data_IF_223301701412
#
_entry.id   IF_223301701412
#
_cell.length_a   1.000
_cell.length_b   1.000
_cell.length_c   1.000
_cell.angle_alpha   90.00
_cell.angle_beta   90.00
_cell.angle_gamma   90.00
#
_symmetry.space_group_name_H-M   'P 1'
#
loop_
_entity.id
_entity.type
_entity.pdbx_description
1 polymer ?
#
# COMPACT_ATOMS: atom_id res chain seq x y z
N UNK A 1 -29.48 -10.90 -3.03
CA UNK A 1 -29.11 -10.25 -3.46
C UNK A 1 -27.96 -10.33 -2.91
N UNK A 2 -27.47 -10.52 -3.99
CA UNK A 2 -25.34 -10.17 -3.38
C UNK A 2 -25.42 -8.69 -3.36
N UNK A 3 -24.97 -8.16 -1.95
CA UNK A 3 -24.23 -6.83 -2.25
C UNK A 3 -23.00 -6.57 -3.16
N UNK A 4 -23.63 -6.29 -4.10
CA UNK A 4 -22.46 -5.27 -5.08
C UNK A 4 -21.58 -4.56 -4.64
N UNK A 5 -20.29 -4.84 -4.30
CA UNK A 5 -19.18 -4.04 -3.77
C UNK A 5 -19.26 -2.61 -4.41
N UNK A 6 -19.50 -1.12 -3.80
CA UNK A 6 -19.16 -0.23 -4.04
C UNK A 6 -17.84 0.63 -3.36
N UNK A 7 -16.68 0.07 -5.16
CA UNK A 7 -15.35 0.32 -5.21
C UNK A 7 -15.04 1.46 -4.89
N UNK A 8 -15.73 2.91 -5.44
CA UNK A 8 -15.36 4.02 -5.42
C UNK A 8 -15.63 4.47 -3.83
N UNK A 9 -16.56 4.06 -3.42
CA UNK A 9 -16.48 4.02 -1.60
C UNK A 9 -15.04 3.05 -0.88
N UNK A 10 -14.89 2.46 -1.60
CA UNK A 10 -13.95 1.87 -0.28
C UNK A 10 -12.74 1.93 -0.82
N UNK A 11 -12.64 2.66 -2.11
CA UNK A 11 -11.48 3.77 -2.37
C UNK A 11 -10.60 4.74 -1.75
N UNK A 12 -12.14 5.73 -1.72
CA UNK A 12 -12.81 7.00 -0.92
C UNK A 12 -11.97 6.60 0.95
N UNK A 13 -12.80 5.56 1.40
CA UNK A 13 -12.48 5.22 2.61
C UNK A 13 -10.99 4.78 2.54
N UNK A 14 -10.32 4.00 2.20
CA UNK A 14 -8.73 4.09 2.31
C UNK A 14 -8.13 5.30 2.36
N UNK A 15 -8.18 5.77 1.41
CA UNK A 15 -7.75 7.22 0.85
C UNK A 15 -7.77 8.32 1.80
N UNK A 16 -8.90 8.26 2.13
CA UNK A 16 -9.31 9.34 3.89
C UNK A 16 -8.22 8.85 4.77
N UNK A 17 -7.86 7.58 5.00
CA UNK A 17 -6.69 6.97 5.58
C UNK A 17 -5.47 7.48 5.75
N UNK A 18 -5.06 6.94 4.46
CA UNK A 18 -3.74 7.18 4.16
C UNK A 18 -3.51 8.90 4.14
N UNK A 19 -4.53 9.90 4.02
CA UNK A 19 -4.38 11.12 3.90
C UNK A 19 -4.14 11.32 6.26
N UNK A 20 -4.88 10.98 6.60
CA UNK A 20 -4.33 11.24 7.76
C UNK A 20 -3.53 10.50 8.34
N UNK A 21 -2.84 9.66 7.83
CA UNK A 21 -1.43 9.58 7.99
C UNK A 21 -0.63 9.55 7.60
N UNK A 22 -0.81 10.53 6.48
CA UNK A 22 0.32 11.47 5.99
C UNK A 22 1.08 10.65 4.98
N UNK A 23 0.62 9.70 4.46
CA UNK A 23 0.98 8.40 3.38
C UNK A 23 0.84 8.65 1.91
N UNK A 24 0.67 10.01 2.08
CA UNK A 24 -0.18 9.92 0.57
C UNK A 24 1.10 10.13 -0.94
N UNK A 25 2.54 10.41 -0.50
CA UNK A 25 3.59 10.14 -0.82
C UNK A 25 4.17 8.70 -1.34
N UNK A 26 3.82 7.63 -0.79
CA UNK A 26 3.95 6.46 -0.90
C UNK A 26 3.34 5.91 -2.22
N UNK A 27 4.04 5.18 -2.97
CA UNK A 27 3.88 4.34 -4.41
C UNK A 27 2.03 2.90 -3.64
N UNK A 28 1.15 3.23 -4.31
CA UNK A 28 0.35 2.34 -3.96
C UNK A 28 -0.66 2.65 -5.39
N UNK A 29 -1.52 1.28 -5.47
CA UNK A 29 -2.99 1.19 -6.31
C UNK A 29 -3.58 0.72 -5.31
N UNK A 30 -5.05 1.23 -5.97
CA UNK A 30 -6.06 0.70 -5.15
C UNK A 30 -7.03 0.01 -6.66
N UNK A 31 -7.86 -1.23 -6.64
CA UNK A 31 -8.79 -1.52 -7.74
C UNK A 31 -8.23 -1.86 -8.74
N UNK A 32 -6.94 -2.05 -8.72
CA UNK A 32 -6.43 -2.28 -10.43
C UNK A 32 -5.29 -3.29 -9.46
N UNK A 33 -5.61 -4.65 -10.67
CA UNK A 33 -4.06 -5.37 -9.85
C UNK A 33 -3.33 -5.37 -11.49
N UNK A 34 -3.53 -5.07 -12.35
CA UNK A 34 -2.73 -4.84 -13.79
C UNK A 34 -2.30 -3.69 -13.94
N UNK A 35 -2.18 -2.53 -13.35
CA UNK A 35 -1.79 -1.13 -13.00
C UNK A 35 -0.07 -1.31 -12.72
N UNK A 36 0.88 -1.49 -13.82
CA UNK A 36 2.30 -0.94 -14.04
C UNK A 36 2.69 0.05 -13.28
N UNK A 37 3.05 -0.07 -11.69
CA UNK A 37 3.08 0.89 -10.69
C UNK A 37 4.73 0.37 -10.05
N UNK A 38 5.51 0.51 -10.33
CA UNK A 38 7.11 0.18 -9.53
C UNK A 38 6.90 0.43 -8.15
N UNK A 39 7.38 -0.47 -7.68
CA UNK A 39 7.38 -0.11 -6.04
C UNK A 39 6.14 -0.04 -5.55
N UNK A 40 5.10 -0.42 -5.75
CA UNK A 40 3.84 -0.19 -5.24
C UNK A 40 3.52 -0.98 -4.28
N UNK A 41 2.17 -0.72 -3.73
CA UNK A 41 1.99 -1.82 -3.24
C UNK A 41 0.58 -1.59 -3.33
N UNK A 42 -0.09 -2.73 -3.97
CA UNK A 42 -1.66 -3.23 -4.67
C UNK A 42 -2.43 -3.21 -3.60
N UNK A 43 -3.60 -2.98 -3.26
CA UNK A 43 -4.84 -4.08 -3.16
C UNK A 43 -5.95 -3.90 -3.82
N UNK A 44 -6.53 -4.95 -4.38
CA UNK A 44 -7.18 -4.81 -5.50
C UNK A 44 -8.48 -6.40 -5.27
N UNK A 45 -9.37 -6.22 -5.91
CA UNK A 45 -10.43 -7.43 -5.15
C UNK A 45 -10.50 -8.52 -6.70
N UNK A 46 -10.20 -9.90 -6.12
CA UNK A 46 -10.49 -10.81 -7.29
C UNK A 46 -11.04 -12.37 -6.69
N UNK A 47 -12.32 -12.78 -7.16
CA UNK A 47 -12.17 -14.03 -6.88
C UNK A 47 -13.20 -14.16 -5.49
N UNK A 48 -13.97 -12.72 -4.94
CA UNK A 48 -14.61 -13.11 -4.47
C UNK A 48 -13.49 -12.58 -2.66
N UNK A 49 -12.38 -12.29 -3.10
CA UNK A 49 -11.18 -11.61 -1.96
C UNK A 49 -10.24 -10.43 -2.51
N UNK A 50 -10.25 -9.88 -1.26
CA UNK A 50 -9.16 -8.44 -1.16
C UNK A 50 -7.77 -8.98 -1.10
N UNK A 51 -6.92 -8.76 -2.28
CA UNK A 51 -5.65 -9.33 -2.15
C UNK A 51 -4.60 -8.15 -2.08
N UNK A 52 -3.55 -8.24 -1.65
CA UNK A 52 -2.52 -7.38 -0.94
C UNK A 52 -1.32 -7.90 -1.90
N UNK A 53 -0.39 -7.45 -2.30
CA UNK A 53 0.65 -7.38 -2.64
C UNK A 53 1.69 -6.74 -2.65
N UNK A 54 3.51 -6.55 -2.78
CA UNK A 54 3.92 -5.70 -3.14
C UNK A 54 5.05 -5.95 -4.60
N UNK A 55 4.86 -4.75 -5.04
CA UNK A 55 5.53 -4.66 -6.32
C UNK A 55 6.95 -4.16 -6.60
N UNK A 56 8.47 -4.94 -7.68
CA UNK A 56 9.60 -4.43 -7.60
C UNK A 56 9.90 -3.08 -8.74
N UNK A 57 10.74 -3.26 -8.96
CA UNK A 57 11.16 -1.89 -9.85
C UNK A 57 10.81 -2.41 -11.28
N UNK A 58 10.27 -3.78 -11.48
CA UNK A 58 9.48 -3.53 -13.11
C UNK A 58 8.31 -3.95 -12.74
N UNK A 59 7.34 -3.81 -11.56
CA UNK A 59 6.02 -4.38 -11.48
C UNK A 59 6.01 -5.62 -11.60
N UNK A 60 6.55 -6.45 -11.07
CA UNK A 60 6.49 -7.92 -10.13
C UNK A 60 5.99 -8.26 -9.30
N UNK A 61 5.36 -9.07 -8.54
CA UNK A 61 5.17 -9.10 -7.21
C UNK A 61 6.16 -9.63 -6.55
N UNK A 62 6.32 -8.84 -5.69
CA UNK A 62 7.31 -9.38 -4.55
C UNK A 62 6.69 -10.03 -3.77
N UNK A 63 7.43 -11.60 -3.28
CA UNK A 63 6.69 -12.60 -2.11
C UNK A 63 5.38 -12.96 -2.30
N UNK A 64 5.09 -13.40 -1.44
CA UNK A 64 3.28 -13.97 -1.28
C UNK A 64 2.21 -12.51 -1.24
N UNK A 65 1.13 -12.99 -2.26
CA UNK A 65 -0.26 -12.39 -2.22
C UNK A 65 -0.76 -12.95 -0.73
N UNK A 66 -1.43 -11.90 -0.20
CA UNK A 66 -2.41 -12.12 1.12
C UNK A 66 -3.44 -11.60 0.85
N UNK A 67 -4.61 -12.59 1.11
CA UNK A 67 -5.75 -12.66 1.02
C UNK A 67 -6.88 -12.53 2.15
N UNK A 68 -7.81 -11.96 1.82
CA UNK A 68 -8.90 -11.18 2.47
C UNK A 68 -10.21 -11.39 2.53
N UNK A 69 -10.92 -12.11 3.10
CA UNK A 69 -12.60 -11.90 3.14
C UNK A 69 -13.80 -10.91 2.92
N UNK A 70 -12.57 -10.46 4.25
CA UNK A 70 -13.45 -8.96 5.01
C UNK A 70 -12.27 -7.42 4.42
N UNK A 71 -13.28 -6.75 4.01
CA UNK A 71 -12.53 -4.98 3.32
C UNK A 71 -11.61 -4.32 4.86
N UNK A 72 -12.04 -4.58 6.28
CA UNK A 72 -11.48 -4.34 6.89
C UNK A 72 -10.23 -4.47 7.28
N UNK A 73 -10.65 -5.78 7.38
CA UNK A 73 -9.25 -6.54 7.60
C UNK A 73 -7.92 -6.26 6.66
N UNK A 74 -8.55 -6.53 5.28
CA UNK A 74 -7.98 -6.19 4.09
C UNK A 74 -7.26 -4.73 4.48
N UNK A 75 -7.84 -3.83 4.62
CA UNK A 75 -7.66 -2.41 4.62
C UNK A 75 -6.72 -2.38 5.71
N UNK A 76 -6.66 -2.73 7.21
CA UNK A 76 -5.90 -2.39 8.18
C UNK A 76 -4.41 -3.21 7.61
N UNK A 77 -4.43 -3.88 6.95
CA UNK A 77 -3.27 -5.02 6.59
C UNK A 77 -2.66 -4.16 5.57
N UNK A 78 -3.53 -3.56 4.63
CA UNK A 78 -2.74 -2.53 3.75
C UNK A 78 -1.86 -0.97 4.51
N UNK A 79 -2.94 -0.75 4.86
CA UNK A 79 -2.27 0.71 6.26
C UNK A 79 -0.96 0.17 6.68
N UNK A 80 -1.19 -0.83 7.41
CA UNK A 80 -0.29 -1.10 8.55
C UNK A 80 1.20 -1.60 7.45
N UNK A 81 0.94 -2.10 6.43
CA UNK A 81 2.42 -2.17 5.59
C UNK A 81 2.64 -1.14 5.32
N UNK A 82 1.65 -0.11 4.78
CA UNK A 82 2.61 1.39 4.26
C UNK A 82 3.53 2.04 5.64
N UNK A 83 3.06 1.64 6.61
CA UNK A 83 3.67 2.55 8.09
C UNK A 83 5.15 1.70 7.64
N UNK A 84 4.94 0.32 8.03
CA UNK A 84 6.30 -0.54 8.32
C UNK A 84 7.10 0.32 7.19
N UNK A 85 6.96 0.25 6.08
CA UNK A 85 7.60 0.67 4.78
C UNK A 85 8.30 1.85 4.69
N UNK A 86 7.55 2.95 6.03
CA UNK A 86 8.01 4.18 6.33
C UNK A 86 9.21 3.77 6.99
N UNK A 87 8.97 2.93 8.37
CA UNK A 87 9.45 2.90 9.14
C UNK A 87 11.16 2.12 9.08
N UNK A 88 10.85 1.55 7.81
CA UNK A 88 11.63 0.65 7.02
C UNK A 88 13.00 1.30 6.46
N UNK A 89 12.15 2.56 5.93
CA UNK A 89 12.73 3.22 5.01
C UNK A 89 13.90 4.66 5.76
N UNK A 90 13.17 4.83 6.37
CA UNK A 90 13.96 5.55 7.37
C UNK A 90 15.22 4.89 8.65
N UNK A 91 14.69 3.57 8.53
CA UNK A 91 15.80 3.18 9.37
C UNK A 91 16.79 3.04 8.31
N UNK A 92 17.02 2.55 7.08
CA UNK A 92 18.18 2.26 6.12
C UNK A 92 18.51 3.80 5.79
N UNK A 93 17.93 4.83 5.59
CA UNK A 93 18.42 6.38 5.97
C UNK A 93 19.21 6.33 6.61
N UNK A 94 18.68 6.32 8.00
CA UNK A 94 19.64 6.41 9.30
C UNK A 94 21.09 5.48 9.51
N UNK A 95 21.05 4.59 8.66
CA UNK A 95 22.36 3.41 8.46
C UNK A 95 22.95 4.05 7.77
N UNK A 96 23.06 4.71 6.71
CA UNK A 96 23.24 5.40 5.44
C UNK A 96 23.23 4.69 3.77
N UNK A 97 21.73 3.86 3.94
CA UNK A 97 21.32 2.71 3.12
C UNK A 97 20.15 4.04 2.21
N UNK A 98 20.19 3.78 0.62
CA UNK A 98 19.74 4.40 -0.29
C UNK A 98 17.99 3.60 0.03
N UNK A 99 17.16 4.58 -0.13
CA UNK A 99 15.48 4.20 -0.18
C UNK A 99 15.92 3.81 -1.71
N UNK A 100 14.47 2.96 -2.26
CA UNK A 100 14.15 2.60 -3.61
C UNK A 100 14.04 3.53 -4.29
N UNK A 101 12.92 4.66 -3.77
CA UNK A 101 12.67 5.71 -4.45
C UNK A 101 12.57 7.16 -3.48
N UNK A 102 12.25 8.88 -3.86
CA UNK A 102 12.73 9.55 -3.20
C UNK A 102 10.99 9.55 -2.38
N UNK A 103 11.29 10.12 -1.58
CA UNK A 103 10.19 10.73 -0.70
C UNK A 103 10.04 11.47 0.87
N UNK A 104 9.76 12.40 1.39
CA UNK A 104 9.67 13.26 1.97
C UNK A 104 9.99 12.27 3.29
N UNK A 105 8.67 11.13 3.54
CA UNK A 105 8.38 10.31 4.53
C UNK A 105 9.76 9.89 4.77
N UNK A 106 10.81 9.30 4.38
CA UNK A 106 12.19 8.85 4.55
C UNK A 106 13.12 9.50 5.13
N UNK A 107 13.02 11.15 5.84
CA UNK A 107 14.00 12.13 5.88
C UNK A 107 12.83 11.73 7.78
N UNK A 108 13.80 11.91 9.07
CA UNK A 108 13.17 11.69 10.26
C UNK A 108 12.41 13.27 10.01
N UNK A 109 11.61 13.00 11.02
CA UNK A 109 10.66 14.55 11.09
C UNK A 109 11.61 14.46 12.14
N UNK A 110 12.67 14.61 12.35
CA UNK A 110 13.34 15.57 13.97
C UNK A 110 14.22 16.84 13.26
N UNK A 111 13.36 17.53 13.64
CA UNK A 111 14.19 18.81 14.35
C UNK A 111 13.91 18.52 16.14
#
# INVERSE_FOLDING_TARGET
>A
MSKELNFDFLKQNIECEIEKKGLKSLCYVLFDENKNLPWAFHLFYRDGKFMINGRDDRSYVMGNTIEFTSFEDAKIAFLERLEHFVKSNQFKVKIGKKPYYSSSLWDDATE
#
